data_IF_671090504643
#
_entry.id   IF_671090504643
#
_cell.length_a   1.000
_cell.length_b   1.000
_cell.length_c   1.000
_cell.angle_alpha   90.00
_cell.angle_beta   90.00
_cell.angle_gamma   90.00
#
_symmetry.space_group_name_H-M   'P 1'
#
loop_
_entity.id
_entity.type
_entity.pdbx_description
1 polymer ?
#
# COMPACT_ATOMS: atom_id res chain seq x y z
N UNK A 1 9.47 5.72 -12.26
CA UNK A 1 10.33 4.14 -12.70
C UNK A 1 10.02 3.11 -11.47
N UNK A 2 10.13 1.98 -12.16
CA UNK A 2 9.73 0.95 -10.83
C UNK A 2 11.06 -0.16 -11.19
N UNK A 3 11.85 -0.53 -10.29
CA UNK A 3 13.33 -1.52 -10.42
C UNK A 3 12.89 -2.57 -9.57
N UNK A 4 12.71 -3.64 -10.15
CA UNK A 4 12.57 -4.97 -9.06
C UNK A 4 14.53 -5.50 -8.84
N UNK A 5 14.10 -6.54 -7.97
CA UNK A 5 15.09 -6.65 -6.73
C UNK A 5 16.42 -6.15 -6.01
N UNK A 6 15.28 -4.59 -5.72
CA UNK A 6 16.41 -4.40 -4.79
C UNK A 6 16.22 -4.37 -3.32
N UNK A 7 14.97 -4.69 -3.64
CA UNK A 7 14.73 -5.29 -1.76
C UNK A 7 15.42 -6.41 -0.65
N UNK A 8 15.70 -7.44 -1.53
CA UNK A 8 16.12 -8.62 -1.16
C UNK A 8 16.98 -9.32 -1.77
N UNK A 9 18.38 -9.65 -1.59
CA UNK A 9 18.86 -8.84 -0.47
C UNK A 9 18.86 -6.76 -0.57
N UNK A 10 18.93 -5.77 0.34
CA UNK A 10 19.09 -4.93 -0.09
C UNK A 10 20.00 -4.07 -0.66
N UNK A 11 19.63 -3.52 -1.62
CA UNK A 11 21.10 -2.96 -2.75
C UNK A 11 21.17 -1.83 -2.48
N UNK A 12 22.00 -1.32 -1.35
CA UNK A 12 21.92 0.40 -0.99
C UNK A 12 22.86 1.14 -1.91
N UNK A 13 23.80 0.21 -2.57
CA UNK A 13 24.81 1.17 -3.29
C UNK A 13 23.75 1.58 -4.44
N UNK A 14 23.69 0.51 -5.21
CA UNK A 14 22.50 0.63 -6.39
C UNK A 14 21.21 1.42 -6.19
N UNK A 15 20.37 1.94 -4.98
CA UNK A 15 19.46 2.34 -5.11
C UNK A 15 20.22 3.94 -4.86
N UNK A 16 20.88 4.04 -4.41
CA UNK A 16 21.63 5.05 -4.17
C UNK A 16 22.53 5.89 -5.66
N UNK A 17 22.52 5.17 -6.33
CA UNK A 17 23.08 5.33 -7.77
C UNK A 17 22.42 5.21 -8.62
N UNK A 18 20.95 4.59 -8.67
CA UNK A 18 20.17 5.02 -9.87
C UNK A 18 19.53 6.37 -9.07
N UNK A 19 19.10 6.40 -7.85
CA UNK A 19 18.42 7.87 -7.54
C UNK A 19 19.86 9.11 -7.81
N UNK A 20 20.64 9.05 -7.73
CA UNK A 20 21.83 10.16 -8.64
C UNK A 20 21.27 10.36 -9.90
N UNK A 21 21.58 8.84 -10.57
CA UNK A 21 21.44 9.33 -12.17
C UNK A 21 19.57 9.74 -12.39
N UNK A 22 18.92 9.63 -11.40
CA UNK A 22 17.44 10.37 -11.83
C UNK A 22 17.31 11.60 -11.85
N UNK A 23 17.99 12.35 -10.75
CA UNK A 23 18.27 13.77 -10.19
C UNK A 23 19.15 14.53 -11.42
N UNK A 24 20.40 13.80 -12.12
CA UNK A 24 21.04 14.21 -13.15
C UNK A 24 20.07 14.53 -14.61
N UNK A 25 18.71 13.91 -14.74
CA UNK A 25 18.29 14.19 -15.59
C UNK A 25 17.40 15.66 -15.35
N UNK A 26 17.34 16.07 -14.06
CA UNK A 26 16.87 17.13 -14.25
C UNK A 26 14.88 16.79 -13.99
N UNK A 27 14.56 15.94 -14.32
CA UNK A 27 12.89 15.74 -14.85
C UNK A 27 12.86 15.09 -13.07
N UNK A 28 11.42 15.47 -12.64
CA UNK A 28 10.28 14.76 -11.75
C UNK A 28 10.18 13.55 -12.15
N UNK A 29 11.30 12.16 -12.03
CA UNK A 29 11.07 10.56 -11.96
C UNK A 29 10.64 10.01 -10.54
N UNK A 30 9.62 9.38 -10.08
CA UNK A 30 9.18 9.10 -8.88
C UNK A 30 10.04 7.34 -9.59
N UNK A 31 10.79 7.25 -8.09
CA UNK A 31 11.35 5.88 -8.24
C UNK A 31 10.43 4.53 -7.04
N UNK A 32 9.99 3.45 -7.28
CA UNK A 32 9.67 3.19 -6.90
C UNK A 32 10.41 1.27 -7.22
N UNK A 33 10.58 0.82 -6.06
CA UNK A 33 11.47 0.03 -5.19
C UNK A 33 10.61 -1.53 -5.33
N UNK A 34 10.91 -2.41 -6.01
CA UNK A 34 10.03 -3.80 -5.87
C UNK A 34 10.98 -5.44 -6.44
N UNK A 35 10.23 -6.22 -6.09
CA UNK A 35 9.64 -6.66 -4.86
C UNK A 35 10.84 -7.20 -4.59
N UNK A 36 9.46 -7.65 -3.21
CA UNK A 36 10.35 -7.62 -2.07
C UNK A 36 9.75 -7.22 -0.99
N UNK A 37 10.26 -7.61 0.51
CA UNK A 37 9.40 -6.81 1.44
C UNK A 37 11.36 -6.29 2.34
N UNK A 38 10.92 -5.02 2.03
CA UNK A 38 11.63 -3.82 2.43
C UNK A 38 11.93 -4.71 4.13
N UNK A 39 13.67 -4.52 4.58
CA UNK A 39 13.56 -4.34 6.15
C UNK A 39 13.07 -3.06 6.21
N UNK A 40 12.61 -3.00 7.28
CA UNK A 40 12.15 -1.80 8.08
C UNK A 40 13.51 -1.11 8.89
N UNK A 41 14.48 -2.07 9.25
CA UNK A 41 15.66 -1.19 9.50
C UNK A 41 16.42 -0.27 8.44
N UNK A 42 16.03 -0.65 7.13
CA UNK A 42 16.32 0.35 5.94
C UNK A 42 15.47 1.51 5.75
N UNK A 43 14.54 1.91 6.60
CA UNK A 43 13.44 2.57 6.41
C UNK A 43 13.72 4.46 6.03
N UNK A 44 14.80 4.80 7.36
CA UNK A 44 15.43 6.10 6.78
C UNK A 44 16.21 6.49 5.19
N UNK A 45 16.93 4.87 4.78
CA UNK A 45 17.24 4.80 3.42
C UNK A 45 16.48 5.21 2.45
N UNK A 46 15.48 4.15 2.43
CA UNK A 46 14.45 4.32 1.76
C UNK A 46 13.92 5.96 1.57
N UNK A 47 13.51 6.10 2.41
CA UNK A 47 12.57 7.32 2.64
C UNK A 47 13.47 8.38 1.72
N UNK A 48 14.85 8.22 2.20
CA UNK A 48 16.10 9.55 1.68
C UNK A 48 16.11 9.15 0.40
N UNK A 49 15.73 8.14 -0.59
CA UNK A 49 16.12 7.64 -1.99
C UNK A 49 15.22 7.35 -2.65
N UNK A 50 13.88 7.08 -2.39
CA UNK A 50 12.51 6.62 -3.17
C UNK A 50 11.82 6.77 -2.51
N UNK A 51 10.74 6.99 -3.53
CA UNK A 51 9.78 7.68 -3.52
C UNK A 51 8.23 6.52 -2.77
N UNK A 52 8.65 5.23 -3.89
CA UNK A 52 8.00 4.11 -2.90
C UNK A 52 8.36 2.69 -2.67
N UNK A 53 8.42 2.36 -1.93
CA UNK A 53 8.67 1.06 -1.52
C UNK A 53 7.60 -0.27 -0.97
N UNK A 54 8.23 -1.46 -1.53
CA UNK A 54 7.01 -2.41 -1.40
C UNK A 54 7.78 -2.66 0.06
N UNK A 55 6.75 -2.79 1.00
CA UNK A 55 6.39 -3.25 2.20
C UNK A 55 6.26 -4.84 2.53
N UNK A 56 6.29 -5.64 1.63
CA UNK A 56 5.54 -6.52 1.32
C UNK A 56 5.89 -7.59 0.46
N UNK A 57 6.03 -8.73 0.30
CA UNK A 57 6.28 -9.47 -0.94
C UNK A 57 4.74 -9.35 -2.03
N UNK A 58 4.87 -9.68 -3.11
CA UNK A 58 4.09 -9.86 -4.03
C UNK A 58 2.33 -10.17 -2.75
N UNK A 59 1.46 -8.91 -3.06
CA UNK A 59 0.17 -9.37 -2.55
C UNK A 59 -1.11 -10.06 -3.09
N UNK A 60 -1.02 -11.10 -3.25
CA UNK A 60 -2.59 -11.94 -3.54
C UNK A 60 -3.87 -12.20 -3.29
N UNK A 61 -5.04 -12.30 -3.22
CA UNK A 61 -6.07 -12.74 -2.90
C UNK A 61 -6.02 -13.75 -2.41
N UNK A 62 -5.88 -13.72 -0.75
CA UNK A 62 -6.01 -14.89 0.37
C UNK A 62 -5.27 -14.70 1.47
N UNK A 63 -6.06 -14.83 2.48
CA UNK A 63 -6.39 -14.78 3.45
C UNK A 63 -4.94 -14.28 4.62
N UNK A 64 -3.91 -15.07 4.35
CA UNK A 64 -2.79 -15.30 4.68
C UNK A 64 -1.52 -14.14 4.53
N UNK A 65 -1.95 -13.48 2.97
CA UNK A 65 -1.44 -11.99 2.58
C UNK A 65 -1.79 -11.41 3.32
N UNK A 66 -3.29 -10.93 3.31
CA UNK A 66 -4.74 -9.72 4.04
C UNK A 66 -3.74 -9.97 5.34
N UNK A 67 -4.09 -10.90 6.02
CA UNK A 67 -3.44 -10.96 7.12
C UNK A 67 -2.34 -10.57 7.99
N UNK A 68 -0.76 -10.94 7.01
CA UNK A 68 0.30 -9.98 7.34
C UNK A 68 0.33 -8.87 6.75
N UNK A 69 -0.32 -8.16 6.06
CA UNK A 69 -0.82 -6.72 5.95
C UNK A 69 -0.76 -5.57 7.26
N UNK A 70 -1.40 -6.28 8.29
CA UNK A 70 -2.17 -6.07 9.44
C UNK A 70 -0.94 -6.26 10.56
N UNK A 71 0.55 -6.84 10.06
CA UNK A 71 1.20 -6.87 11.02
C UNK A 71 2.44 -5.82 10.51
N UNK A 72 2.79 -5.87 9.08
CA UNK A 72 3.85 -5.12 8.19
C UNK A 72 3.13 -3.50 8.09
N UNK A 73 2.14 -3.28 7.50
CA UNK A 73 1.91 -1.65 7.95
C UNK A 73 1.65 -1.03 8.87
N UNK A 74 1.59 -1.69 9.96
CA UNK A 74 1.67 -0.38 11.43
C UNK A 74 3.51 -0.02 11.26
N UNK A 75 4.39 -1.53 11.13
CA UNK A 75 5.47 -1.20 11.55
C UNK A 75 6.36 -0.13 10.40
N UNK A 76 5.67 0.39 9.38
CA UNK A 76 5.74 1.43 8.20
C UNK A 76 5.17 2.61 8.02
N UNK A 77 3.97 2.72 9.11
CA UNK A 77 3.32 3.97 9.19
C UNK A 77 3.93 4.74 9.73
N UNK A 78 4.91 4.80 10.36
CA UNK A 78 5.45 5.96 10.86
C UNK A 78 6.29 7.37 9.43
N UNK A 79 6.56 5.81 8.98
CA UNK A 79 7.69 6.50 7.85
C UNK A 79 6.59 7.14 6.26
N UNK A 80 5.08 7.35 6.36
CA UNK A 80 4.10 7.86 5.45
C UNK A 80 4.77 9.32 5.07
N UNK A 81 5.48 10.12 4.23
CA UNK A 81 5.12 11.15 4.07
C UNK A 81 5.23 11.91 2.40
N UNK A 82 5.56 13.16 2.39
CA UNK A 82 4.99 13.50 1.12
C UNK A 82 6.00 13.13 0.06
N UNK A 83 5.87 12.52 -0.72
CA UNK A 83 6.79 11.45 -1.48
C UNK A 83 8.03 10.55 -1.49
N UNK A 84 6.95 10.60 0.05
CA UNK A 84 7.82 8.85 0.84
C UNK A 84 6.35 8.38 0.61
N UNK A 85 6.31 6.84 0.29
CA UNK A 85 4.89 6.02 0.28
C UNK A 85 5.38 4.85 0.43
N UNK A 86 5.29 4.04 1.77
CA UNK A 86 5.35 2.69 1.52
C UNK A 86 4.30 2.06 0.99
N UNK A 87 4.57 0.92 -0.07
CA UNK A 87 3.63 0.83 -0.46
C UNK A 87 3.22 -0.84 -0.36
N UNK A 88 1.89 -1.39 0.12
CA UNK A 88 1.41 -2.59 0.34
C UNK A 88 1.18 -3.51 -0.70
N UNK A 89 1.67 -3.17 -1.86
CA UNK A 89 1.44 -3.31 -3.45
C UNK A 89 0.34 -3.32 -4.09
N UNK A 90 0.26 -4.54 -4.60
CA UNK A 90 -1.18 -3.94 -5.41
C UNK A 90 -2.84 -4.61 -4.96
N UNK A 91 -3.54 -3.85 -5.57
CA UNK A 91 -5.29 -4.26 -4.94
C UNK A 91 -5.65 -5.55 -5.84
N UNK A 92 -5.51 -6.94 -5.55
CA UNK A 92 -6.15 -7.99 -6.15
C UNK A 92 -7.14 -8.02 -6.33
N UNK A 93 -7.89 -6.98 -6.85
CA UNK A 93 -9.84 -6.76 -6.55
C UNK A 93 -10.22 -7.33 -8.46
N UNK A 94 -11.49 -7.53 -8.28
CA UNK A 94 -12.28 -7.79 -9.40
C UNK A 94 -11.75 -8.86 -10.38
N UNK A 95 -12.05 -8.69 -11.96
CA UNK A 95 -11.31 -9.56 -12.89
C UNK A 95 -9.35 -9.91 -12.73
N UNK A 96 -9.29 -10.46 -12.23
CA UNK A 96 -7.28 -10.65 -12.50
C UNK A 96 -7.28 -12.31 -12.88
N UNK A 97 -6.29 -11.41 -14.42
CA UNK A 97 -5.73 -12.47 -14.98
C UNK A 97 -4.03 -13.10 -14.40
N UNK A 98 -3.81 -14.01 -14.13
CA UNK A 98 -2.44 -14.25 -13.69
C UNK A 98 -2.12 -15.56 -14.85
N UNK A 99 -1.00 -14.94 -15.70
CA UNK A 99 -0.54 -15.86 -16.28
C UNK A 99 -1.69 -17.29 -17.78
N UNK A 100 -3.29 -16.40 -17.71
CA UNK A 100 -3.87 -17.17 -18.75
C UNK A 100 -4.56 -17.31 -17.54
N UNK A 101 -4.79 -17.60 -16.72
CA UNK A 101 -6.14 -18.25 -15.58
C UNK A 101 -6.79 -16.51 -15.09
N UNK A 102 -7.53 -16.24 -15.73
CA UNK A 102 -8.62 -15.19 -15.93
C UNK A 102 -9.39 -15.94 -14.65
N UNK A 103 -9.90 -15.21 -14.21
CA UNK A 103 -10.83 -15.41 -13.16
C UNK A 103 -11.18 -13.76 -11.70
N UNK A 104 -12.49 -13.98 -10.71
CA UNK A 104 -12.81 -12.87 -9.89
C UNK A 104 -11.65 -13.33 -8.71
N UNK A 105 -11.67 -12.25 -8.30
CA UNK A 105 -10.61 -12.17 -7.15
C UNK A 105 -10.94 -13.21 -6.02
N UNK A 106 -10.50 -14.05 -5.25
CA UNK A 106 -11.29 -14.93 -4.48
C UNK A 106 -10.90 -13.95 -2.81
N UNK A 107 -11.12 -13.03 -2.68
CA UNK A 107 -11.52 -12.77 -1.37
C UNK A 107 -12.54 -12.46 -1.49
N UNK A 108 -13.42 -12.72 -0.42
CA UNK A 108 -14.59 -12.52 0.21
C UNK A 108 -15.03 -11.09 -0.03
N UNK A 109 -16.40 -10.09 -0.14
CA UNK A 109 -16.65 -9.34 -0.31
C UNK A 109 -16.29 -8.43 1.26
N UNK A 110 -16.29 -9.21 2.52
CA UNK A 110 -16.05 -8.33 4.07
C UNK A 110 -14.07 -8.30 3.69
N UNK A 111 -13.70 -9.47 3.00
CA UNK A 111 -12.39 -8.97 2.68
C UNK A 111 -11.75 -8.52 1.68
N UNK A 112 -12.67 -8.02 1.02
CA UNK A 112 -12.24 -6.82 -0.15
C UNK A 112 -12.43 -5.38 0.66
N UNK A 113 -13.55 -5.14 1.52
CA UNK A 113 -13.92 -4.09 2.61
C UNK A 113 -12.47 -3.97 3.22
N UNK A 114 -11.71 -5.08 4.05
CA UNK A 114 -10.90 -4.92 4.92
C UNK A 114 -9.61 -4.43 3.95
N UNK A 115 -9.12 -4.82 2.62
CA UNK A 115 -8.41 -4.57 1.98
C UNK A 115 -8.15 -3.14 1.62
N UNK A 116 -9.59 -2.86 1.07
CA UNK A 116 -9.86 -1.41 0.87
C UNK A 116 -9.41 -0.12 2.19
N UNK A 117 -10.29 -0.62 3.18
CA UNK A 117 -10.05 0.06 4.37
C UNK A 117 -8.47 0.66 4.58
N UNK A 118 -8.20 -0.60 5.15
CA UNK A 118 -6.77 -1.09 5.09
C UNK A 118 -5.77 0.04 4.94
N UNK A 119 -5.89 -0.34 3.19
CA UNK A 119 -4.89 0.67 2.53
C UNK A 119 -5.36 1.92 2.52
N UNK A 120 -6.54 2.15 2.63
CA UNK A 120 -6.87 3.92 2.96
C UNK A 120 -6.15 3.98 4.41
N UNK A 121 -6.72 3.70 5.05
CA UNK A 121 -6.13 4.11 6.63
C UNK A 121 -4.49 3.91 6.25
N UNK A 122 -3.64 3.39 5.88
CA UNK A 122 -1.98 2.96 5.58
C UNK A 122 -1.81 4.13 4.76
N UNK A 123 -2.69 4.47 4.21
CA UNK A 123 -2.08 5.32 2.76
C UNK A 123 -1.29 5.05 1.65
N UNK A 124 -1.44 3.24 1.35
CA UNK A 124 -1.09 3.11 0.41
C UNK A 124 -1.52 3.20 -0.91
N UNK A 125 -0.60 3.39 -2.03
CA UNK A 125 -0.34 3.88 -3.07
C UNK A 125 -1.55 2.90 -3.80
N UNK A 126 -2.55 3.42 -4.12
CA UNK A 126 -3.89 2.44 -4.89
C UNK A 126 -3.51 1.94 -6.22
N UNK A 127 -2.47 0.60 -6.71
CA UNK A 127 -2.43 0.07 -7.43
C UNK A 127 -3.11 -0.43 -8.33
N UNK A 128 -4.34 -0.80 -8.92
CA UNK A 128 -5.22 -1.65 -9.19
C UNK A 128 -4.65 -2.80 -9.89
N UNK A 129 -4.56 -4.27 -9.22
CA UNK A 129 -4.18 -5.33 -9.80
C UNK A 129 -5.25 -6.46 -10.87
N UNK A 130 -5.90 -5.90 -10.81
CA UNK A 130 -7.39 -7.01 -11.96
C UNK A 130 -7.61 -5.72 -13.22
N UNK A 131 -8.57 -5.80 -13.97
CA UNK A 131 -8.83 -5.75 -15.26
C UNK A 131 -9.71 -4.82 -15.32
N UNK A 132 -9.47 -3.32 -14.98
CA UNK A 132 -10.55 -2.47 -15.26
C UNK A 132 -11.59 -2.80 -15.88
N UNK A 133 -11.75 -3.14 -17.32
CA UNK A 133 -13.28 -3.03 -17.94
C UNK A 133 -13.85 -4.02 -17.52
N UNK A 134 -13.54 -5.28 -16.72
CA UNK A 134 -13.85 -5.98 -16.57
C UNK A 134 -14.93 -6.11 -15.03
N UNK A 135 -14.69 -5.23 -14.54
CA UNK A 135 -14.87 -4.74 -13.02
C UNK A 135 -16.47 -5.27 -12.92
N UNK A 136 -16.50 -5.65 -12.12
CA UNK A 136 -18.41 -5.69 -11.73
C UNK A 136 -18.49 -4.63 -10.93
N UNK A 137 -19.80 -4.35 -10.46
CA UNK A 137 -20.38 -3.48 -9.76
C UNK A 137 -19.81 -2.82 -8.80
N UNK A 138 -19.70 -4.52 -7.15
CA UNK A 138 -19.05 -3.91 -6.32
C UNK A 138 -17.66 -3.34 -6.10
N UNK A 139 -17.15 -4.17 -7.23
CA UNK A 139 -15.45 -3.61 -7.50
C UNK A 139 -15.37 -2.36 -7.63
N UNK A 140 -15.86 -1.61 -8.59
CA UNK A 140 -16.15 -0.51 -8.84
C UNK A 140 -16.79 0.77 -7.66
N UNK A 141 -17.67 0.17 -6.69
CA UNK A 141 -18.41 0.59 -5.82
C UNK A 141 -16.91 1.25 -4.83
N UNK A 142 -15.74 -0.22 -4.62
CA UNK A 142 -14.94 -0.10 -3.42
C UNK A 142 -14.10 1.10 -4.20
N UNK A 143 -13.24 0.88 -5.73
CA UNK A 143 -12.22 1.99 -5.78
C UNK A 143 -12.56 3.44 -6.44
N UNK A 144 -13.81 3.24 -6.28
CA UNK A 144 -14.69 4.38 -6.66
C UNK A 144 -15.29 5.87 -5.69
N UNK A 145 -15.18 4.85 -4.06
CA UNK A 145 -16.14 5.45 -3.02
C UNK A 145 -14.58 6.46 -2.80
N UNK A 146 -15.95 7.60 -2.64
CA UNK A 146 -15.29 9.38 -3.13
C UNK A 146 -14.89 9.02 -1.41
N UNK A 147 -15.73 8.84 0.07
CA UNK A 147 -15.31 8.99 1.08
C UNK A 147 -14.51 8.18 1.89
N UNK A 148 -14.15 7.24 0.94
CA UNK A 148 -13.01 6.24 1.13
C UNK A 148 -12.02 6.56 0.73
N UNK A 149 -11.62 7.35 -0.73
CA UNK A 149 -10.78 8.10 -1.61
C UNK A 149 -10.12 9.41 -0.48
N UNK A 150 -11.51 9.75 0.04
CA UNK A 150 -11.06 11.24 0.44
C UNK A 150 -9.99 10.98 1.96
N UNK A 151 -10.25 9.96 2.44
CA UNK A 151 -9.59 9.52 3.59
C UNK A 151 -8.48 9.30 3.24
N UNK A 152 -8.42 8.28 2.61
CA UNK A 152 -7.11 8.00 1.73
C UNK A 152 -5.83 8.95 1.33
N UNK A 153 -6.91 10.08 0.79
CA UNK A 153 -5.96 11.30 0.18
C UNK A 153 -5.79 11.75 1.34
N UNK A 154 -6.60 12.84 2.38
CA UNK A 154 -6.08 14.07 3.14
C UNK A 154 -5.88 13.42 4.53
N UNK A 155 -6.12 11.90 5.06
CA UNK A 155 -5.94 11.92 6.73
C UNK A 155 -4.62 12.37 6.86
N UNK A 156 -4.29 12.71 7.76
CA UNK A 156 -2.74 12.18 8.44
C UNK A 156 -2.69 11.71 10.17
N UNK A 157 -1.59 11.79 10.37
CA UNK A 157 -2.00 11.36 12.41
C UNK A 157 -2.09 9.54 12.01
N UNK A 158 -1.84 8.85 10.84
CA UNK A 158 -2.66 7.31 10.79
C UNK A 158 -1.75 6.51 11.38
N UNK A 159 -2.08 5.87 11.90
CA UNK A 159 -1.63 4.46 13.07
C UNK A 159 -2.46 3.61 13.16
N UNK A 160 -1.84 2.73 13.51
CA UNK A 160 -2.31 1.17 14.11
C UNK A 160 -2.60 1.57 15.79
N UNK A 161 -3.86 1.63 16.41
CA UNK A 161 -4.21 2.57 17.99
C UNK A 161 -4.39 1.43 18.66
N UNK A 162 -4.82 0.12 18.26
CA UNK A 162 -5.28 -1.14 18.82
C UNK A 162 -5.25 -2.54 18.16
N UNK A 163 -4.63 -3.52 18.95
CA UNK A 163 -4.78 -4.96 18.62
C UNK A 163 -4.12 -6.05 19.31
N UNK A 164 -5.70 -6.86 19.68
CA UNK A 164 -5.46 -7.53 20.48
C UNK A 164 -6.92 -8.36 20.50
N UNK A 165 -6.89 -9.63 20.85
CA UNK A 165 -8.53 -10.33 21.44
C UNK A 165 -9.26 -10.82 19.68
N UNK A 166 -8.60 -10.40 18.42
CA UNK A 166 -8.90 -10.44 17.12
C UNK A 166 -9.12 -9.58 16.77
N UNK A 167 -9.12 -8.21 17.27
CA UNK A 167 -9.94 -7.18 16.84
C UNK A 167 -8.21 -6.14 16.74
N UNK A 168 -8.35 -5.37 15.59
CA UNK A 168 -7.79 -4.51 15.12
C UNK A 168 -8.26 -2.66 14.78
N UNK A 169 -7.80 -1.68 15.28
CA UNK A 169 -8.15 -0.75 15.30
C UNK A 169 -7.02 0.43 14.51
N UNK A 170 -7.30 0.95 13.56
CA UNK A 170 -7.01 2.05 12.90
C UNK A 170 -7.38 3.56 13.46
N UNK A 171 -6.68 4.61 13.74
CA UNK A 171 -7.20 5.73 13.35
C UNK A 171 -6.42 6.88 12.60
N UNK A 172 -6.92 7.67 12.33
CA UNK A 172 -6.35 8.98 11.89
C UNK A 172 -7.26 10.11 12.05
N UNK A 173 -6.55 11.28 11.70
CA UNK A 173 -7.12 12.47 11.40
C UNK A 173 -7.39 13.32 10.60
N UNK A 174 -9.28 13.74 10.29
CA UNK A 174 -8.97 14.98 9.03
C UNK A 174 -8.70 16.60 9.45
N UNK A 175 -7.43 16.70 8.90
CA UNK A 175 -6.96 18.46 9.42
C UNK A 175 -7.68 19.26 8.74
N UNK A 176 -8.49 19.06 8.23
CA UNK A 176 -9.63 20.11 8.23
C UNK A 176 -10.11 21.07 9.62
N UNK A 177 -10.72 19.47 9.86
CA UNK A 177 -11.98 20.23 11.23
C UNK A 177 -11.05 19.17 12.59
N UNK A 178 -10.36 18.67 12.73
CA UNK A 178 -9.56 17.63 13.68
C UNK A 178 -10.56 16.99 14.14
N UNK A 179 -11.61 16.31 12.87
CA UNK A 179 -12.38 14.93 13.32
C UNK A 179 -11.50 14.35 12.97
N UNK A 180 -11.86 12.52 13.59
CA UNK A 180 -11.17 11.64 14.10
C UNK A 180 -11.80 10.77 13.04
N UNK A 181 -11.01 9.67 11.50
CA UNK A 181 -11.74 8.23 11.73
C UNK A 181 -11.19 7.37 12.61
N UNK A 182 -11.79 6.47 12.76
CA UNK A 182 -11.63 5.07 13.81
C UNK A 182 -12.18 3.88 12.36
N UNK A 183 -10.92 2.87 12.14
CA UNK A 183 -11.46 1.91 11.34
C UNK A 183 -11.20 0.54 12.40
N UNK A 184 -12.35 -0.04 11.87
CA UNK A 184 -12.23 -1.51 13.34
C UNK A 184 -12.42 -2.60 12.45
N UNK A 185 -11.42 -4.03 12.28
CA UNK A 185 -11.39 -4.61 11.74
C UNK A 185 -11.63 -6.15 12.85
N UNK A 186 -12.06 -7.48 12.67
CA UNK A 186 -12.63 -8.68 13.49
C UNK A 186 -12.85 -9.27 12.72
#
# INVERSE_FOLDING_TARGET
VKIDDLSRPYHQAEIEMIRKAIDRTGRPIVLSMSPGETDVNKADHAVGHANMWRTVDDFWDNWPHLYHQFEVCPKWAPYIGRGAWPDADMLPLGHIDLRGNARMSKFTRDEQYMVMTLFAMFKSPLMFGGHLPDNDKFTNSLITNEEVLYVHRNSVNNKQWYNKDGVIAWTADDPRNGDKYLALFY
#
